data_IF_132557461649
#
_entry.id   IF_132557461649
#
_cell.length_a   1.000
_cell.length_b   1.000
_cell.length_c   1.000
_cell.angle_alpha   90.00
_cell.angle_beta   90.00
_cell.angle_gamma   90.00
#
_symmetry.space_group_name_H-M   'P 1'
#
loop_
_entity.id
_entity.type
_entity.pdbx_description
1 polymer ?
#
# COMPACT_ATOMS: atom_id res chain seq x y z
N UNK A 1 -37.79 12.07 52.79
CA UNK A 1 -37.78 12.92 52.17
C UNK A 1 -37.78 12.06 50.77
N UNK A 2 -37.96 11.96 49.56
CA UNK A 2 -38.06 11.10 48.39
C UNK A 2 -37.63 12.28 47.35
N UNK A 3 -36.39 12.16 46.79
CA UNK A 3 -36.26 12.97 45.55
C UNK A 3 -37.19 12.24 44.23
N UNK A 4 -37.18 13.28 43.53
CA UNK A 4 -38.08 12.90 42.61
C UNK A 4 -38.10 12.49 41.05
N UNK A 5 -38.66 11.93 40.18
CA UNK A 5 -38.26 11.49 38.75
C UNK A 5 -38.35 12.60 38.27
N UNK A 6 -37.63 12.40 37.19
CA UNK A 6 -37.71 13.33 35.85
C UNK A 6 -38.42 12.52 34.73
N UNK A 7 -38.54 13.10 33.81
CA UNK A 7 -39.57 12.45 32.90
C UNK A 7 -38.58 11.42 31.47
N UNK A 8 -39.52 10.24 30.99
CA UNK A 8 -38.41 9.45 29.89
C UNK A 8 -39.29 10.29 28.96
N UNK A 9 -38.83 10.49 27.74
CA UNK A 9 -39.20 11.15 26.24
C UNK A 9 -38.59 9.59 25.47
N UNK A 10 -39.19 8.90 24.56
CA UNK A 10 -39.16 8.27 24.01
C UNK A 10 -38.89 8.85 22.26
N UNK A 11 -37.95 8.14 21.38
CA UNK A 11 -37.82 8.75 20.36
C UNK A 11 -37.96 7.77 18.93
N UNK A 12 -38.85 7.28 18.43
CA UNK A 12 -39.11 6.42 17.50
C UNK A 12 -38.28 6.70 16.27
N UNK A 13 -37.41 6.05 15.72
CA UNK A 13 -36.51 5.56 14.52
C UNK A 13 -37.47 5.27 13.62
N UNK A 14 -37.88 6.23 12.42
CA UNK A 14 -39.02 5.57 11.45
C UNK A 14 -37.62 5.21 9.77
N UNK A 15 -38.03 4.10 9.28
CA UNK A 15 -37.63 3.65 8.21
C UNK A 15 -37.81 4.46 7.21
N UNK A 16 -37.13 5.13 6.10
CA UNK A 16 -37.57 5.84 4.63
C UNK A 16 -37.05 5.27 3.78
N UNK A 17 -37.64 4.72 2.87
CA UNK A 17 -37.83 4.16 1.62
C UNK A 17 -37.60 5.06 0.03
N UNK A 18 -36.47 5.70 -0.23
CA UNK A 18 -36.38 5.94 -1.62
C UNK A 18 -36.39 5.62 -3.09
N UNK A 19 -37.62 5.43 -3.80
CA UNK A 19 -37.53 4.79 -5.17
C UNK A 19 -37.02 5.31 -6.17
N UNK A 20 -35.70 5.33 -6.59
CA UNK A 20 -35.16 5.89 -7.85
C UNK A 20 -35.83 5.04 -9.57
N UNK A 21 -36.79 5.72 -10.27
CA UNK A 21 -37.76 5.04 -11.22
C UNK A 21 -36.60 4.54 -12.60
N UNK A 22 -37.34 3.75 -12.93
CA UNK A 22 -36.71 3.20 -14.24
C UNK A 22 -36.78 4.25 -14.80
N UNK A 23 -35.48 4.43 -15.66
CA UNK A 23 -35.38 5.14 -16.83
C UNK A 23 -34.82 4.08 -18.03
N UNK A 24 -35.99 4.14 -19.19
CA UNK A 24 -35.76 3.27 -20.42
C UNK A 24 -34.83 4.48 -21.53
N UNK A 25 -33.16 3.88 -21.50
CA UNK A 25 -33.09 4.51 -22.70
C UNK A 25 -33.52 3.64 -23.90
N UNK A 26 -33.88 3.79 -25.18
CA UNK A 26 -33.61 3.81 -26.66
C UNK A 26 -32.61 4.06 -27.32
N UNK A 27 -32.06 3.58 -28.25
CA UNK A 27 -31.72 3.83 -29.13
C UNK A 27 -31.51 2.58 -30.36
N UNK A 28 -31.78 2.87 -31.39
CA UNK A 28 -31.07 2.25 -32.77
C UNK A 28 -29.81 2.21 -32.99
N UNK A 29 -28.84 1.15 -33.04
CA UNK A 29 -27.74 1.18 -32.97
C UNK A 29 -27.98 1.63 -34.78
N UNK A 30 -27.14 2.54 -35.03
CA UNK A 30 -26.11 2.41 -36.45
C UNK A 30 -24.44 2.64 -36.11
N UNK A 31 -23.57 1.90 -36.64
CA UNK A 31 -22.66 2.11 -36.43
C UNK A 31 -21.44 3.74 -36.67
N UNK A 32 -20.54 4.03 -35.99
CA UNK A 32 -19.83 5.12 -35.88
C UNK A 32 -20.04 6.22 -34.71
N UNK A 33 -18.39 6.02 -34.10
CA UNK A 33 -18.68 7.36 -33.18
C UNK A 33 -19.07 6.87 -31.39
N UNK A 34 -18.10 6.51 -30.85
CA UNK A 34 -18.61 6.64 -29.31
C UNK A 34 -18.05 8.15 -28.83
N UNK A 35 -18.96 8.63 -28.36
CA UNK A 35 -19.18 9.78 -27.43
C UNK A 35 -19.34 9.63 -26.12
N UNK A 36 -18.18 10.21 -25.11
CA UNK A 36 -18.44 9.83 -23.94
C UNK A 36 -19.96 11.09 -23.31
N UNK A 37 -20.35 10.11 -22.85
CA UNK A 37 -21.80 10.32 -21.85
C UNK A 37 -21.55 10.71 -20.29
N UNK A 38 -21.36 11.79 -19.97
CA UNK A 38 -21.53 11.80 -18.56
C UNK A 38 -22.79 11.89 -17.47
N UNK A 39 -22.99 10.87 -17.07
CA UNK A 39 -24.21 11.17 -15.65
C UNK A 39 -24.00 11.93 -14.60
N UNK A 40 -24.88 13.12 -14.43
CA UNK A 40 -24.52 13.45 -13.18
C UNK A 40 -25.92 13.49 -12.25
N UNK A 41 -25.26 12.45 -11.02
CA UNK A 41 -25.98 12.57 -9.91
C UNK A 41 -26.20 13.76 -9.15
N UNK A 42 -27.49 14.46 -9.05
CA UNK A 42 -28.05 15.42 -8.82
C UNK A 42 -27.48 15.79 -7.72
N UNK A 43 -26.43 16.28 -6.88
CA UNK A 43 -26.21 17.01 -5.19
C UNK A 43 -27.50 17.48 -4.43
N UNK A 44 -28.14 16.76 -4.15
CA UNK A 44 -29.38 16.81 -3.01
C UNK A 44 -29.00 18.00 -1.73
N UNK A 45 -29.15 18.95 -1.65
CA UNK A 45 -28.87 19.86 -0.15
C UNK A 45 -29.52 19.52 0.94
N UNK A 46 -28.53 18.95 2.36
CA UNK A 46 -29.08 18.56 3.65
C UNK A 46 -28.13 19.30 4.36
N UNK A 47 -29.40 20.27 4.87
CA UNK A 47 -28.88 21.37 6.22
C UNK A 47 -29.47 20.30 7.45
N UNK A 48 -28.36 20.12 7.99
CA UNK A 48 -28.58 19.39 10.08
C UNK A 48 -28.28 20.45 11.03
N UNK A 49 -28.88 21.45 11.55
CA UNK A 49 -28.62 21.44 12.69
C UNK A 49 -27.60 20.58 13.79
N UNK A 50 -27.42 21.24 14.40
CA UNK A 50 -26.10 20.78 15.31
C UNK A 50 -26.62 20.35 16.46
N UNK A 51 -26.97 19.09 16.83
CA UNK A 51 -26.16 18.19 18.14
C UNK A 51 -26.73 16.44 18.22
N UNK A 52 -25.92 16.09 19.07
CA UNK A 52 -25.26 14.29 18.83
C UNK A 52 -26.60 13.59 18.53
N UNK A 53 -27.41 12.47 17.64
CA UNK A 53 -28.23 11.17 17.17
C UNK A 53 -27.88 10.30 16.55
N UNK A 54 -27.97 9.52 16.49
CA UNK A 54 -27.34 7.96 15.54
C UNK A 54 -28.04 8.52 13.93
N UNK A 55 -27.28 8.38 13.05
CA UNK A 55 -27.05 8.42 12.25
C UNK A 55 -27.59 7.06 11.76
N UNK A 56 -28.78 6.60 11.18
CA UNK A 56 -29.66 5.10 10.28
C UNK A 56 -28.87 4.93 9.19
N UNK A 57 -28.66 3.29 8.56
CA UNK A 57 -28.11 2.75 8.05
C UNK A 57 -28.84 2.91 6.88
N UNK A 58 -28.05 3.77 5.34
CA UNK A 58 -28.87 3.86 3.99
C UNK A 58 -28.96 2.51 3.58
N UNK A 59 -29.74 1.87 2.98
CA UNK A 59 -29.74 0.80 1.80
C UNK A 59 -29.81 1.58 0.73
N UNK A 60 -29.33 0.99 0.03
CA UNK A 60 -29.16 1.43 -2.15
C UNK A 60 -29.07 0.17 -2.66
N UNK A 61 -30.48 -0.23 -3.20
CA UNK A 61 -30.65 -1.45 -4.32
C UNK A 61 -30.66 -0.73 -5.37
N UNK A 62 -29.57 -1.48 -6.62
CA UNK A 62 -29.47 -0.53 -7.63
C UNK A 62 -30.46 -2.35 -8.28
N UNK A 63 -31.09 -2.01 -9.01
CA UNK A 63 -31.75 -2.84 -10.06
C UNK A 63 -31.07 -4.26 -10.77
N UNK A 64 -31.52 -5.28 -11.25
CA UNK A 64 -31.01 -6.11 -12.31
C UNK A 64 -30.66 -5.17 -13.44
N UNK A 65 -29.35 -5.74 -14.31
CA UNK A 65 -29.53 -5.42 -15.85
C UNK A 65 -29.49 -6.73 -16.78
N UNK A 66 -30.51 -6.45 -17.97
CA UNK A 66 -30.32 -7.85 -18.57
C UNK A 66 -29.63 -7.12 -19.90
N UNK A 67 -28.49 -7.23 -20.02
CA UNK A 67 -28.25 -7.33 -21.84
C UNK A 67 -28.38 -8.39 -22.74
N UNK A 68 -29.68 -8.20 -23.77
CA UNK A 68 -29.07 -9.52 -25.06
C UNK A 68 -28.72 -9.01 -25.88
N UNK A 69 -28.00 -9.40 -26.78
CA UNK A 69 -27.37 -9.88 -28.12
C UNK A 69 -26.92 -11.21 -28.87
N UNK A 70 -26.98 -11.05 -30.12
CA UNK A 70 -26.47 -12.90 -30.80
C UNK A 70 -25.75 -12.02 -31.69
N UNK A 71 -24.72 -13.17 -31.51
CA UNK A 71 -23.88 -13.35 -32.60
C UNK A 71 -22.54 -12.72 -32.81
N UNK A 72 -21.20 -13.43 -33.21
CA UNK A 72 -19.82 -12.89 -33.24
C UNK A 72 -19.57 -12.83 -35.02
N UNK A 73 -18.05 -13.48 -34.99
CA UNK A 73 -16.50 -12.22 -34.50
C UNK A 73 -15.72 -11.90 -35.85
N UNK A 74 -14.74 -10.71 -35.71
CA UNK A 74 -13.67 -10.50 -36.59
C UNK A 74 -12.78 -9.96 -35.61
N UNK A 75 -11.74 -10.16 -36.14
CA UNK A 75 -9.97 -9.68 -35.64
C UNK A 75 -9.16 -8.42 -35.96
N UNK A 76 -8.25 -7.81 -35.47
CA UNK A 76 -7.23 -7.08 -35.82
C UNK A 76 -6.51 -5.85 -36.07
N UNK A 77 -5.75 -4.67 -34.96
CA UNK A 77 -4.93 -4.28 -35.77
C UNK A 77 -4.83 -3.27 -36.74
N UNK A 78 -3.98 -1.71 -36.89
CA UNK A 78 -2.76 -1.40 -36.03
C UNK A 78 -2.78 -0.11 -36.46
N UNK A 79 -1.33 0.56 -35.65
CA UNK A 79 -0.89 2.65 -35.51
C UNK A 79 -0.20 2.62 -36.83
N UNK A 80 -0.26 4.18 -36.57
CA UNK A 80 1.02 4.68 -36.82
C UNK A 80 0.90 6.08 -35.86
N UNK A 81 1.75 6.69 -35.67
CA UNK A 81 2.75 8.31 -35.11
C UNK A 81 3.04 8.92 -35.88
N UNK A 82 2.78 10.85 -35.57
CA UNK A 82 3.59 11.73 -36.35
C UNK A 82 3.46 12.59 -35.27
N UNK A 83 4.62 13.86 -34.78
CA UNK A 83 4.57 15.15 -34.39
C UNK A 83 5.72 15.96 -34.50
N UNK A 84 5.73 17.26 -34.31
CA UNK A 84 6.59 18.62 -33.98
C UNK A 84 5.79 19.26 -33.30
N UNK A 85 6.29 21.04 -32.98
CA UNK A 85 7.04 21.12 -32.27
C UNK A 85 7.33 22.25 -31.44
N UNK A 86 8.45 22.85 -30.90
CA UNK A 86 9.05 23.79 -29.67
C UNK A 86 9.17 24.66 -29.99
N UNK A 87 9.05 26.08 -29.68
CA UNK A 87 9.89 26.77 -28.56
C UNK A 87 9.90 27.65 -27.65
N UNK A 88 10.98 27.69 -26.40
CA UNK A 88 11.56 27.98 -25.34
C UNK A 88 11.28 29.40 -24.48
N UNK A 89 11.41 30.05 -23.71
CA UNK A 89 12.60 29.97 -22.70
C UNK A 89 12.67 30.53 -21.15
N UNK A 90 13.09 30.17 -20.05
CA UNK A 90 14.53 29.74 -19.51
C UNK A 90 14.53 30.98 -18.25
N UNK A 91 15.01 30.06 -17.14
CA UNK A 91 15.56 31.11 -15.46
C UNK A 91 15.26 30.25 -14.80
N UNK A 92 16.25 29.75 -13.40
CA UNK A 92 17.82 29.49 -13.07
C UNK A 92 18.30 29.25 -11.89
N UNK A 93 18.64 28.01 -12.01
CA UNK A 93 19.57 27.24 -11.07
C UNK A 93 18.92 27.35 -9.62
N UNK A 94 19.73 26.61 -8.60
CA UNK A 94 19.77 25.10 -8.28
C UNK A 94 19.45 24.96 -7.12
N UNK A 95 19.36 23.95 -6.70
CA UNK A 95 19.05 22.90 -5.66
C UNK A 95 19.88 21.32 -5.46
N UNK A 96 21.12 21.18 -4.77
CA UNK A 96 21.70 20.23 -4.72
C UNK A 96 21.03 19.09 -3.97
N UNK A 97 19.92 18.33 -4.03
CA UNK A 97 19.82 16.96 -3.66
C UNK A 97 20.35 16.44 -3.78
N UNK A 98 20.87 15.39 -2.56
CA UNK A 98 21.92 14.48 -2.78
C UNK A 98 21.91 13.30 -3.67
N UNK A 99 22.35 12.84 -4.86
CA UNK A 99 21.97 11.57 -5.67
C UNK A 99 22.21 10.70 -4.85
N UNK A 100 20.83 10.07 -4.56
CA UNK A 100 21.05 8.65 -3.91
C UNK A 100 20.94 7.89 -5.61
N UNK A 101 22.42 7.69 -5.65
CA UNK A 101 22.68 6.79 -6.96
C UNK A 101 21.99 5.92 -7.95
N UNK A 102 20.99 6.49 -8.55
CA UNK A 102 19.93 5.66 -9.60
C UNK A 102 20.81 4.49 -10.22
N UNK A 103 21.58 3.88 -10.18
CA UNK A 103 22.03 2.86 -11.03
C UNK A 103 21.69 1.77 -11.01
N UNK A 104 20.96 1.34 -11.71
CA UNK A 104 19.92 -0.20 -11.81
C UNK A 104 21.39 -0.82 -11.72
N UNK A 105 22.17 -1.29 -10.58
CA UNK A 105 22.69 -2.61 -10.40
C UNK A 105 21.93 -3.71 -10.47
N UNK A 106 21.83 -4.68 -11.20
CA UNK A 106 20.95 -5.78 -10.92
C UNK A 106 22.00 -6.62 -10.25
N UNK A 107 23.21 -6.55 -9.51
CA UNK A 107 23.63 -7.27 -8.89
C UNK A 107 23.36 -7.26 -7.35
N UNK A 108 23.46 -8.75 -6.23
CA UNK A 108 22.99 -8.80 -5.22
C UNK A 108 23.81 -7.69 -4.56
N UNK A 109 25.06 -7.85 -4.47
CA UNK A 109 26.31 -7.21 -3.58
C UNK A 109 26.53 -5.56 -3.86
N UNK A 110 25.23 -4.68 -4.47
CA UNK A 110 24.86 -3.20 -4.81
C UNK A 110 23.73 -3.07 -4.44
N UNK A 111 22.93 -3.93 -3.91
CA UNK A 111 21.81 -4.10 -2.92
C UNK A 111 22.17 -3.79 -1.52
N UNK A 112 23.16 -4.60 -1.46
CA UNK A 112 23.55 -4.92 -0.14
C UNK A 112 24.28 -3.46 0.40
N UNK A 113 25.46 -3.50 -0.04
CA UNK A 113 25.87 -2.26 0.10
C UNK A 113 25.16 -0.68 0.35
N UNK A 114 24.31 -0.71 -0.71
CA UNK A 114 22.56 0.65 -0.55
C UNK A 114 22.36 0.52 0.49
N UNK A 115 21.92 -0.70 1.10
CA UNK A 115 21.32 -1.03 2.22
C UNK A 115 21.74 -0.68 3.22
N UNK A 116 23.15 -1.33 3.33
CA UNK A 116 24.09 -0.91 4.49
C UNK A 116 24.12 0.60 4.82
N UNK A 117 24.55 1.04 3.71
CA UNK A 117 24.87 2.87 4.04
C UNK A 117 23.51 3.79 4.60
N UNK A 118 22.56 3.19 3.70
CA UNK A 118 21.43 3.77 4.02
C UNK A 118 20.88 3.92 5.68
N UNK A 119 21.31 2.56 5.67
CA UNK A 119 21.08 2.39 7.54
C UNK A 119 22.04 2.98 8.32
N UNK A 120 23.19 2.89 7.84
CA UNK A 120 24.04 3.89 8.47
C UNK A 120 23.81 4.88 8.82
N UNK A 121 23.92 5.88 7.60
CA UNK A 121 23.10 6.65 7.60
C UNK A 121 22.41 7.67 8.44
N UNK A 122 20.99 6.87 8.17
CA UNK A 122 19.44 7.00 9.48
C UNK A 122 20.07 7.20 10.49
N UNK A 123 20.82 6.19 11.27
CA UNK A 123 21.28 6.00 12.55
C UNK A 123 22.21 7.28 12.95
N UNK A 124 23.23 7.62 12.10
CA UNK A 124 24.04 8.40 12.35
C UNK A 124 23.30 10.49 11.98
N UNK A 125 22.29 10.12 11.37
CA UNK A 125 21.16 11.33 11.17
C UNK A 125 20.78 11.92 12.74
N UNK A 126 20.29 10.54 13.20
CA UNK A 126 19.60 10.84 14.56
C UNK A 126 20.61 10.52 15.25
N UNK A 127 22.01 11.06 15.61
CA UNK A 127 22.51 11.14 16.37
C UNK A 127 23.55 9.64 17.09
N UNK A 128 23.44 8.76 16.27
CA UNK A 128 23.54 7.66 16.58
C UNK A 128 24.93 7.19 16.37
N UNK A 129 25.36 6.09 17.36
CA UNK A 129 27.09 5.86 17.27
C UNK A 129 27.54 5.36 15.75
N UNK A 130 28.15 5.90 14.78
CA UNK A 130 28.61 4.91 13.74
C UNK A 130 28.65 3.57 13.61
N UNK A 131 29.88 3.33 14.53
CA UNK A 131 30.59 1.85 14.23
C UNK A 131 29.33 1.03 14.95
N UNK A 132 28.05 1.21 15.80
CA UNK A 132 27.32 0.76 16.03
C UNK A 132 26.13 0.06 15.12
N UNK A 133 26.33 1.40 14.24
CA UNK A 133 24.82 1.50 13.36
C UNK A 133 26.10 0.62 11.99
N UNK A 134 26.96 0.58 11.60
CA UNK A 134 27.73 -0.03 10.33
C UNK A 134 27.64 -1.93 11.32
N UNK A 135 28.00 -1.93 12.54
CA UNK A 135 27.49 -3.51 12.99
C UNK A 135 26.09 -3.81 12.94
N UNK A 136 25.74 -3.01 12.87
CA UNK A 136 23.76 -3.42 12.51
C UNK A 136 23.62 -3.87 11.04
N UNK A 137 23.80 -3.08 10.64
CA UNK A 137 23.82 -2.51 9.11
C UNK A 137 24.18 -4.31 8.26
N UNK A 138 25.63 -4.65 8.89
CA UNK A 138 25.82 -5.81 8.73
C UNK A 138 25.38 -6.99 9.11
N UNK A 139 24.24 -6.95 10.75
CA UNK A 139 23.64 -8.10 10.82
C UNK A 139 22.64 -7.74 9.77
N UNK A 140 21.87 -6.99 9.17
CA UNK A 140 20.79 -6.62 8.41
C UNK A 140 20.75 -7.06 7.22
N UNK A 141 21.65 -7.21 6.78
CA UNK A 141 22.10 -7.70 5.28
C UNK A 141 22.52 -9.37 5.25
N UNK A 142 23.21 -9.97 6.64
CA UNK A 142 23.45 -10.99 6.85
C UNK A 142 21.77 -11.77 7.21
N UNK A 143 21.19 -11.37 8.01
CA UNK A 143 19.55 -11.69 8.43
C UNK A 143 18.88 -11.80 6.64
N UNK A 144 18.90 -10.75 5.75
CA UNK A 144 18.05 -10.82 4.45
C UNK A 144 18.53 -11.80 3.42
N UNK A 145 19.54 -12.06 4.00
CA UNK A 145 20.50 -13.10 2.92
C UNK A 145 20.21 -14.94 3.51
N UNK A 146 19.29 -14.85 4.49
CA UNK A 146 19.30 -16.05 5.39
C UNK A 146 18.61 -17.10 4.01
N UNK A 147 19.20 -18.23 3.99
CA UNK A 147 18.84 -19.08 2.79
C UNK A 147 17.16 -19.58 2.61
N UNK A 148 16.87 -19.50 3.76
CA UNK A 148 14.91 -20.11 3.49
C UNK A 148 13.96 -19.30 3.01
N UNK A 149 14.58 -17.70 2.72
CA UNK A 149 13.95 -16.63 2.18
C UNK A 149 13.79 -16.89 1.02
N UNK A 150 12.72 -16.43 -0.13
CA UNK A 150 12.65 -16.37 -1.68
C UNK A 150 11.81 -15.00 -2.06
N UNK A 151 11.08 -14.44 -1.13
CA UNK A 151 11.10 -13.06 -1.46
C UNK A 151 11.37 -11.64 -0.64
N UNK A 152 11.32 -12.83 0.59
CA UNK A 152 11.52 -11.58 2.10
C UNK A 152 13.45 -11.42 2.18
N UNK A 153 14.18 -11.07 1.30
CA UNK A 153 15.79 -11.24 1.03
C UNK A 153 15.81 -9.60 0.29
N UNK A 154 17.20 -9.59 0.27
CA UNK A 154 17.64 -8.11 0.03
C UNK A 154 17.44 -7.53 -0.85
N UNK A 155 16.49 -8.06 -2.16
CA UNK A 155 15.66 -7.37 -3.16
C UNK A 155 14.61 -6.64 -2.55
N UNK A 156 14.11 -7.53 -1.90
CA UNK A 156 12.96 -6.72 -1.14
C UNK A 156 13.01 -5.84 -0.34
N UNK A 157 13.71 -5.48 0.41
CA UNK A 157 14.03 -4.33 1.25
C UNK A 157 14.85 -3.27 0.49
N UNK A 158 15.85 -3.76 -0.25
CA UNK A 158 16.03 -2.67 -1.04
C UNK A 158 14.72 -2.16 -2.29
N UNK A 159 14.01 -2.91 -2.55
CA UNK A 159 12.62 -2.51 -2.93
C UNK A 159 11.58 -1.29 -2.29
N UNK A 160 11.91 -1.80 -0.83
CA UNK A 160 10.60 -0.72 0.38
C UNK A 160 11.35 -0.18 0.56
N UNK A 161 12.78 0.33 0.69
CA UNK A 161 13.35 1.35 0.96
C UNK A 161 13.53 2.55 -0.69
N UNK A 162 13.63 2.17 -1.44
CA UNK A 162 13.69 2.49 -2.67
C UNK A 162 11.92 3.50 -3.01
N UNK A 163 11.01 2.44 -2.36
CA UNK A 163 9.71 3.14 -2.43
C UNK A 163 9.52 3.81 -1.74
N UNK A 164 9.62 3.59 -0.03
CA UNK A 164 10.20 4.67 0.57
C UNK A 164 10.44 5.95 0.72
N UNK A 165 11.58 5.86 -0.10
CA UNK A 165 12.67 7.40 -0.07
C UNK A 165 11.39 8.30 -1.18
N UNK A 166 10.98 7.16 -2.34
CA UNK A 166 9.83 8.27 -3.37
C UNK A 166 8.37 8.38 -3.05
N UNK A 167 7.99 7.94 -2.05
CA UNK A 167 6.91 8.45 -1.09
C UNK A 167 7.01 9.47 -0.36
N UNK A 168 7.90 9.75 0.51
CA UNK A 168 8.54 10.50 1.43
C UNK A 168 8.98 12.26 1.10
N UNK A 169 9.37 11.76 -0.86
CA UNK A 169 9.88 12.96 -1.49
C UNK A 169 8.29 13.56 -1.54
N UNK A 170 7.25 12.74 -1.77
CA UNK A 170 5.80 13.67 -2.52
C UNK A 170 4.96 14.13 -1.36
N UNK A 171 5.35 13.43 -0.26
CA UNK A 171 4.78 13.73 0.92
C UNK A 171 5.47 14.79 2.01
N UNK A 172 6.81 15.24 1.50
CA UNK A 172 7.45 16.41 1.94
C UNK A 172 7.90 16.00 3.41
N UNK A 173 8.24 14.72 3.81
CA UNK A 173 8.36 14.52 5.35
C UNK A 173 9.58 15.08 5.73
N UNK A 174 9.61 15.52 6.92
CA UNK A 174 11.37 16.57 7.13
C UNK A 174 12.19 15.33 7.63
N UNK A 175 13.43 15.66 7.44
CA UNK A 175 14.47 14.66 7.67
C UNK A 175 14.15 13.87 8.61
N UNK A 176 13.78 14.18 9.60
CA UNK A 176 13.69 13.05 10.86
C UNK A 176 12.99 12.37 10.17
N UNK A 177 12.00 12.33 10.13
CA UNK A 177 10.31 10.99 9.48
C UNK A 177 11.24 10.61 8.53
N UNK A 178 12.01 10.82 7.51
CA UNK A 178 12.59 10.34 6.48
C UNK A 178 13.58 9.05 7.14
N UNK A 179 14.43 9.32 8.00
CA UNK A 179 15.38 8.09 8.82
C UNK A 179 14.79 7.77 9.86
N UNK A 180 13.42 7.97 10.21
CA UNK A 180 11.97 6.82 11.13
C UNK A 180 12.04 6.12 9.70
N UNK A 181 11.41 6.03 8.83
CA UNK A 181 11.02 5.65 7.73
C UNK A 181 12.32 4.72 7.47
N UNK A 182 13.27 5.60 6.85
CA UNK A 182 14.24 4.51 6.56
C UNK A 182 14.52 3.18 7.44
N UNK A 183 14.48 3.77 8.50
CA UNK A 183 15.56 2.12 9.34
C UNK A 183 13.67 1.80 10.09
N UNK A 184 12.50 2.42 10.00
CA UNK A 184 11.51 1.01 9.83
C UNK A 184 11.84 -0.05 8.72
N UNK A 185 11.45 0.78 7.46
CA UNK A 185 11.76 -0.14 6.06
C UNK A 185 12.97 -0.79 6.05
N UNK A 186 14.15 -0.76 6.27
CA UNK A 186 15.29 -1.39 6.44
C UNK A 186 14.64 -2.27 7.88
N UNK A 187 14.19 -2.57 9.03
CA UNK A 187 14.12 -3.61 9.81
C UNK A 187 12.71 -4.52 9.55
N UNK A 188 11.24 -4.04 8.88
CA UNK A 188 10.60 -4.45 8.80
C UNK A 188 10.42 -6.24 8.93
N UNK A 189 10.92 -6.58 8.05
CA UNK A 189 11.12 -8.28 7.65
C UNK A 189 12.38 -8.73 8.37
N UNK A 190 13.77 -8.19 8.94
CA UNK A 190 14.89 -8.27 9.14
C UNK A 190 14.68 -9.44 10.19
N UNK A 191 13.80 -9.45 10.89
CA UNK A 191 13.08 -11.26 11.44
C UNK A 191 12.51 -11.91 10.48
N UNK A 192 12.54 -12.62 10.14
CA UNK A 192 11.80 -13.81 8.97
C UNK A 192 11.58 -14.85 9.49
N UNK A 193 10.93 -15.74 9.68
CA UNK A 193 10.60 -17.33 10.20
C UNK A 193 9.37 -17.76 9.15
N UNK A 194 8.34 -16.85 8.63
CA UNK A 194 7.10 -17.03 8.04
C UNK A 194 5.72 -17.37 9.40
N UNK A 195 5.84 -16.37 10.46
CA UNK A 195 5.16 -16.16 11.58
C UNK A 195 4.04 -14.99 11.29
N UNK A 196 3.77 -14.73 10.86
CA UNK A 196 2.61 -13.18 10.82
C UNK A 196 2.67 -12.74 12.70
N UNK A 197 2.48 -11.64 12.53
CA UNK A 197 2.71 -10.91 13.67
C UNK A 197 4.09 -11.27 14.60
N UNK A 198 4.40 -12.31 14.55
CA UNK A 198 5.69 -12.88 15.72
C UNK A 198 7.18 -12.38 15.22
N UNK A 199 7.06 -12.59 13.79
CA UNK A 199 8.34 -11.39 12.96
C UNK A 199 8.45 -9.76 12.98
N UNK A 200 7.48 -9.66 12.32
CA UNK A 200 7.58 -8.10 13.19
C UNK A 200 7.10 -7.67 14.29
N UNK A 201 6.91 -8.25 15.27
CA UNK A 201 7.29 -8.17 16.71
C UNK A 201 8.42 -7.86 17.00
N UNK A 202 9.36 -9.48 16.49
CA UNK A 202 11.02 -9.80 16.73
C UNK A 202 11.60 -8.19 15.73
N UNK A 203 11.32 -8.20 14.59
CA UNK A 203 12.07 -7.07 14.12
C UNK A 203 11.80 -5.99 14.51
N UNK A 204 10.68 -5.21 15.51
CA UNK A 204 10.96 -4.27 15.71
C UNK A 204 11.50 -3.99 17.17
N UNK A 205 11.43 -5.54 18.38
CA UNK A 205 12.08 -5.17 19.16
C UNK A 205 14.14 -5.26 18.71
N UNK A 206 14.30 -6.20 17.45
CA UNK A 206 15.69 -5.88 17.11
C UNK A 206 15.88 -4.91 16.67
N UNK A 207 15.22 -3.37 16.07
CA UNK A 207 15.71 -2.60 15.57
C UNK A 207 16.16 -1.60 17.04
N UNK A 208 15.35 -1.32 17.55
CA UNK A 208 14.92 -0.89 19.03
C UNK A 208 16.33 -1.57 20.06
N UNK A 209 16.99 -2.78 19.74
CA UNK A 209 17.67 -3.22 20.55
C UNK A 209 19.45 -2.54 20.11
N UNK A 210 19.40 -2.67 18.56
CA UNK A 210 20.36 -1.89 17.98
C UNK A 210 20.58 -0.53 18.02
N UNK A 211 19.31 0.49 17.95
CA UNK A 211 19.20 1.92 18.06
C UNK A 211 19.69 1.80 19.92
N UNK A 212 19.30 1.80 20.11
CA UNK A 212 19.77 1.88 21.90
C UNK A 212 20.82 1.21 22.17
N UNK A 213 21.75 0.57 21.29
CA UNK A 213 22.98 0.51 21.68
C UNK A 213 23.94 1.28 21.09
N UNK A 214 23.55 2.40 19.59
CA UNK A 214 23.94 3.39 19.22
C UNK A 214 23.70 4.18 19.81
N UNK A 215 23.00 4.70 20.94
CA UNK A 215 22.68 5.68 21.64
C UNK A 215 21.85 6.58 20.41
N UNK A 216 21.03 6.10 20.18
CA UNK A 216 19.77 7.15 19.60
C UNK A 216 18.81 7.60 20.47
N UNK A 217 17.69 8.17 20.16
CA UNK A 217 17.33 8.93 21.38
C UNK A 217 15.87 8.29 21.78
N UNK A 218 15.95 8.06 22.95
CA UNK A 218 13.99 7.05 23.02
C UNK A 218 12.94 7.23 22.19
N UNK A 219 13.18 8.50 22.17
CA UNK A 219 11.67 8.69 21.20
C UNK A 219 11.53 8.60 19.30
N UNK A 220 13.30 8.34 19.15
CA UNK A 220 12.94 8.22 18.01
C UNK A 220 13.29 6.27 17.53
N UNK A 221 13.74 6.06 19.12
CA UNK A 221 14.02 4.27 18.91
C UNK A 221 12.50 3.92 19.16
N UNK A 222 11.41 4.45 20.01
CA UNK A 222 10.08 4.10 19.98
C UNK A 222 9.32 4.17 18.87
N UNK A 223 9.72 5.45 18.29
CA UNK A 223 8.90 5.70 16.55
C UNK A 223 9.21 4.69 15.84
N UNK A 224 10.53 3.87 15.75
CA UNK A 224 10.65 3.36 14.77
C UNK A 224 10.44 1.69 14.97
N UNK A 225 10.32 1.44 16.27
CA UNK A 225 9.89 0.16 17.17
C UNK A 225 8.09 0.23 16.46
N UNK A 226 7.71 1.71 16.89
CA UNK A 226 5.91 1.61 16.33
C UNK A 226 5.72 1.63 15.14
N UNK A 227 6.32 2.31 14.15
CA UNK A 227 6.51 1.95 12.60
C UNK A 227 6.61 0.75 12.13
N UNK A 228 7.70 -0.03 12.27
CA UNK A 228 7.77 -1.41 12.59
C UNK A 228 6.07 -2.22 12.89
N UNK A 229 5.76 -1.45 13.87
CA UNK A 229 4.53 -2.60 14.27
C UNK A 229 3.37 -2.19 13.67
N UNK A 230 3.44 -1.43 12.60
CA UNK A 230 2.21 -0.90 11.54
C UNK A 230 2.03 -2.15 10.76
N UNK A 231 2.87 -2.56 10.35
CA UNK A 231 3.04 -3.84 9.29
C UNK A 231 2.44 -5.29 9.69
N UNK A 232 2.22 -5.57 10.89
CA UNK A 232 1.45 -6.65 11.97
C UNK A 232 -0.19 -6.56 11.44
N UNK A 233 -0.43 -5.76 11.01
CA UNK A 233 -1.86 -5.22 10.27
C UNK A 233 -2.06 -4.90 9.43
N UNK A 234 -1.55 -4.29 8.81
CA UNK A 234 -1.17 -2.97 7.82
C UNK A 234 -1.71 -2.00 8.27
N UNK A 235 -1.68 -0.89 8.98
CA UNK A 235 -3.16 -0.33 9.51
C UNK A 235 -2.07 0.94 10.22
N UNK A 236 -2.40 2.30 10.43
CA UNK A 236 -2.05 3.33 11.05
C UNK A 236 -3.09 4.25 11.11
N UNK A 237 -2.80 5.43 12.01
CA UNK A 237 -3.67 6.32 12.07
C UNK A 237 -3.36 7.14 11.01
N UNK A 238 -4.86 8.15 10.64
CA UNK A 238 -5.14 8.66 9.18
C UNK A 238 -4.07 9.87 8.95
N UNK A 239 -3.29 10.69 10.41
CA UNK A 239 -2.46 11.71 10.07
C UNK A 239 -1.15 11.15 9.92
N UNK A 240 -0.85 10.10 10.29
CA UNK A 240 0.85 9.17 10.28
C UNK A 240 0.91 9.11 8.64
N UNK A 241 1.49 10.28 8.24
CA UNK A 241 2.28 9.70 7.02
C UNK A 241 3.58 9.44 6.78
N UNK A 242 3.93 8.92 7.92
CA UNK A 242 5.18 8.15 7.90
C UNK A 242 5.28 6.97 7.89
N UNK A 243 3.94 6.00 8.81
CA UNK A 243 3.78 5.15 8.42
C UNK A 243 2.43 4.46 7.16
N UNK A 244 1.95 5.99 6.91
CA UNK A 244 1.11 5.66 5.39
C UNK A 244 2.38 5.35 4.25
N UNK A 245 3.29 5.81 4.20
CA UNK A 245 4.30 5.51 2.63
C UNK A 245 5.32 4.30 3.34
N UNK A 246 5.43 3.85 4.89
CA UNK A 246 5.85 2.48 4.83
C UNK A 246 4.96 1.51 4.66
N UNK A 247 3.94 1.70 4.85
CA UNK A 247 3.03 0.42 4.38
C UNK A 247 2.18 0.27 2.50
N UNK A 248 2.44 1.43 2.28
CA UNK A 248 2.08 1.80 0.66
C UNK A 248 3.65 1.10 -0.03
N UNK A 249 4.70 1.47 0.91
CA UNK A 249 6.12 0.55 -0.15
C UNK A 249 6.29 -0.53 -0.28
N UNK A 250 5.81 -1.06 1.19
CA UNK A 250 5.88 -2.45 1.50
C UNK A 250 5.06 -3.24 0.69
N UNK A 251 3.97 -2.85 0.48
CA UNK A 251 2.80 -3.21 -0.23
C UNK A 251 3.18 -2.99 -2.39
N UNK A 252 3.94 -2.14 -2.81
CA UNK A 252 4.20 -1.89 -3.97
C UNK A 252 4.23 -2.95 -5.04
N UNK A 253 4.95 -4.08 -4.52
CA UNK A 253 4.95 -5.22 -5.23
C UNK A 253 3.82 -5.92 -5.88
N UNK A 254 2.90 -5.54 -5.14
CA UNK A 254 1.32 -5.95 -5.78
C UNK A 254 1.12 -4.91 -7.31
N UNK A 255 1.55 -3.75 -6.91
CA UNK A 255 1.31 -2.95 -8.16
C UNK A 255 2.46 -2.89 -9.41
N UNK A 256 3.71 -4.07 -9.45
CA UNK A 256 4.57 -4.03 -10.77
C UNK A 256 3.60 -5.11 -11.50
N UNK A 257 4.37 -5.30 -12.92
CA UNK A 257 3.72 -5.96 -14.15
C UNK A 257 3.70 -6.92 -13.87
N UNK A 258 2.94 -8.15 -14.85
CA UNK A 258 2.50 -8.85 -14.14
C UNK A 258 3.55 -10.40 -14.18
N UNK A 259 4.98 -10.00 -14.74
CA UNK A 259 5.95 -10.66 -14.77
C UNK A 259 6.53 -10.91 -13.70
N UNK A 260 6.57 -9.59 -13.05
CA UNK A 260 7.48 -9.40 -11.89
C UNK A 260 6.74 -10.06 -10.59
N UNK A 261 4.75 -9.56 -10.51
CA UNK A 261 4.16 -9.81 -9.76
C UNK A 261 4.20 -11.50 -9.50
N UNK A 262 4.20 -12.70 -11.00
CA UNK A 262 3.67 -13.92 -11.01
C UNK A 262 5.53 -14.31 -10.34
N UNK A 263 6.59 -13.83 -10.08
CA UNK A 263 7.45 -13.88 -9.84
C UNK A 263 7.37 -13.94 -8.30
N UNK A 264 7.33 -13.08 -7.88
CA UNK A 264 6.74 -12.80 -6.41
C UNK A 264 6.09 -13.31 -5.54
N UNK A 265 4.59 -14.00 -6.60
CA UNK A 265 3.93 -15.18 -5.84
C UNK A 265 4.54 -16.66 -5.89
N UNK A 266 4.88 -16.38 -6.46
CA UNK A 266 5.82 -17.76 -6.76
C UNK A 266 6.96 -18.10 -5.82
N UNK A 267 7.93 -16.92 -5.56
CA UNK A 267 8.38 -17.00 -4.40
C UNK A 267 7.97 -16.95 -2.97
N UNK A 268 6.93 -16.24 -2.43
CA UNK A 268 6.00 -16.55 -1.22
C UNK A 268 5.45 -17.59 -1.22
N UNK A 269 5.03 -18.38 -2.29
CA UNK A 269 4.50 -19.95 -2.57
C UNK A 269 5.37 -20.99 -1.33
N UNK A 270 7.05 -20.32 -1.98
CA UNK A 270 8.08 -21.63 -1.11
C UNK A 270 8.83 -21.41 -0.20
N UNK A 271 8.28 -19.74 0.49
CA UNK A 271 8.75 -19.69 1.73
C UNK A 271 7.96 -20.31 2.37
N UNK A 272 6.22 -20.54 1.96
CA UNK A 272 5.23 -21.50 2.74
C UNK A 272 4.89 -22.92 2.62
N UNK A 273 6.28 -23.03 2.04
CA UNK A 273 6.29 -24.54 1.49
C UNK A 273 6.08 -25.73 2.56
N UNK A 274 5.98 -24.85 3.64
CA UNK A 274 5.73 -26.27 5.03
C UNK A 274 4.14 -26.37 5.08
N UNK A 275 3.20 -25.76 4.70
CA UNK A 275 1.89 -25.83 4.47
C UNK A 275 1.52 -26.34 3.59
N UNK A 276 0.25 -26.96 3.54
CA UNK A 276 -0.72 -28.01 2.51
C UNK A 276 -1.10 -26.98 1.51
N UNK A 277 -1.40 -27.52 0.40
CA UNK A 277 -1.76 -26.38 -0.25
C UNK A 277 -3.20 -26.27 -0.39
N UNK A 278 -4.00 -26.75 0.28
CA UNK A 278 -5.33 -26.11 0.40
C UNK A 278 -5.28 -25.20 1.70
N UNK A 279 -5.06 -25.38 2.98
CA UNK A 279 -4.86 -24.03 3.55
C UNK A 279 -3.86 -23.00 3.32
N UNK A 280 -2.60 -23.06 2.49
CA UNK A 280 -1.81 -22.31 2.00
C UNK A 280 -3.06 -21.47 0.72
N UNK A 281 -3.74 -21.76 0.04
CA UNK A 281 -4.68 -21.32 -0.71
C UNK A 281 -5.94 -20.37 0.18
N UNK A 282 -6.60 -21.55 0.54
CA UNK A 282 -7.02 -20.56 1.57
C UNK A 282 -6.50 -19.14 1.88
N UNK A 283 -5.47 -19.52 3.01
CA UNK A 283 -4.73 -18.16 3.69
C UNK A 283 -4.74 -17.32 2.83
N UNK A 284 -4.28 -17.70 1.41
CA UNK A 284 -3.78 -16.18 0.89
C UNK A 284 -4.88 -15.85 -0.30
N UNK A 285 -5.76 -16.67 -0.25
CA UNK A 285 -7.41 -16.32 -0.94
C UNK A 285 -7.73 -14.59 -0.12
N UNK A 286 -7.83 -15.19 1.24
CA UNK A 286 -8.38 -14.71 2.40
C UNK A 286 -7.40 -12.69 2.42
N UNK A 287 -6.30 -13.31 2.48
CA UNK A 287 -5.50 -12.21 2.63
C UNK A 287 -5.27 -11.61 1.39
N UNK A 288 -5.86 -11.84 -0.11
CA UNK A 288 -5.78 -10.83 -1.00
C UNK A 288 -7.28 -10.52 -0.87
N UNK A 289 -8.42 -10.91 -1.13
CA UNK A 289 -9.69 -10.64 -0.56
C UNK A 289 -9.28 -9.65 0.07
N UNK A 290 -8.79 -9.78 1.23
CA UNK A 290 -8.64 -8.39 2.26
C UNK A 290 -7.80 -7.26 2.32
N UNK A 291 -7.28 -7.83 1.08
CA UNK A 291 -6.57 -6.33 0.12
C UNK A 291 -7.12 -5.60 -0.67
N UNK A 292 -7.83 -6.25 -1.25
CA UNK A 292 -8.32 -5.76 -2.61
C UNK A 292 -10.01 -5.16 -2.10
N UNK A 293 -10.03 -6.23 -1.10
CA UNK A 293 -11.88 -5.14 -0.42
C UNK A 293 -11.28 -3.92 0.14
N UNK A 294 -10.26 -3.31 0.57
CA UNK A 294 -9.76 -2.30 1.08
C UNK A 294 -9.84 -0.61 0.16
N UNK A 295 -10.62 0.33 0.27
CA UNK A 295 -10.61 1.41 -0.37
C UNK A 295 -10.76 2.86 0.28
N UNK A 296 -9.31 3.69 -0.26
CA UNK A 296 -8.44 3.47 -1.29
C UNK A 296 -7.65 1.67 -0.65
N UNK A 297 -7.01 0.99 -1.35
CA UNK A 297 -5.98 0.22 -1.24
C UNK A 297 -4.58 0.55 -0.64
N UNK A 298 -4.25 1.24 -1.53
CA UNK A 298 -2.72 1.96 -1.13
C UNK A 298 -3.42 3.77 -0.82
N UNK A 299 -2.60 4.10 0.93
CA UNK A 299 -3.15 5.05 1.60
C UNK A 299 -3.03 6.71 1.34
N UNK A 300 -1.31 6.63 0.75
CA UNK A 300 -1.23 7.92 -0.22
C UNK A 300 -1.44 8.07 -1.40
N UNK A 301 -1.82 9.37 -1.55
CA UNK A 301 -2.16 9.64 -2.80
C UNK A 301 -1.16 8.99 -4.30
N UNK A 302 -0.15 9.36 -3.58
CA UNK A 302 1.51 8.99 -4.18
C UNK A 302 1.53 7.77 -4.53
N UNK A 303 1.16 6.49 -3.68
CA UNK A 303 1.34 5.28 -3.91
C UNK A 303 0.17 4.69 -4.86
N UNK A 304 -1.23 5.81 -4.57
CA UNK A 304 -2.45 5.19 -5.65
C UNK A 304 -2.36 5.33 -6.88
N UNK A 305 -1.79 6.75 -7.81
CA UNK A 305 -1.20 7.05 -8.84
C UNK A 305 -0.49 6.19 -9.51
N UNK A 306 0.45 5.09 -8.36
CA UNK A 306 1.58 4.45 -9.06
C UNK A 306 0.90 3.25 -9.71
N UNK A 307 0.08 2.34 -8.69
CA UNK A 307 0.81 0.91 -8.12
C UNK A 307 -1.23 0.44 -8.26
N UNK A 308 -2.28 0.80 -7.59
CA UNK A 308 -3.73 1.09 -7.28
C UNK A 308 -4.62 0.14 -8.66
N UNK A 309 -4.13 0.87 -9.61
CA UNK A 309 -5.05 -0.21 -10.88
C UNK A 309 -4.47 -1.28 -11.35
N UNK A 310 -3.12 -1.17 -11.08
CA UNK A 310 -2.22 -2.62 -11.47
C UNK A 310 -1.90 -3.91 -10.31
N UNK A 311 -2.37 -2.95 -9.18
CA UNK A 311 -2.56 -4.07 -8.10
C UNK A 311 -3.55 -4.39 -7.94
N UNK A 312 -4.72 -3.97 -7.75
CA UNK A 312 -6.46 -4.36 -7.86
C UNK A 312 -5.73 -5.24 -9.20
N UNK A 313 -5.42 -5.13 -10.81
CA UNK A 313 -5.71 -6.12 -11.58
C UNK A 313 -4.80 -7.62 -11.64
N UNK A 314 -4.06 -7.36 -10.71
CA UNK A 314 -3.36 -8.56 -10.18
C UNK A 314 -3.57 -9.20 -9.37
N UNK A 315 -4.08 -8.70 -8.36
CA UNK A 315 -5.17 -9.16 -6.74
C UNK A 315 -5.78 -9.91 -7.86
N UNK A 316 -6.69 -9.32 -8.43
CA UNK A 316 -8.09 -10.04 -8.98
C UNK A 316 -7.69 -11.70 -9.96
N UNK A 317 -6.56 -11.22 -10.68
CA UNK A 317 -6.31 -12.59 -11.25
C UNK A 317 -5.27 -13.80 -10.34
N UNK A 318 -5.18 -12.94 -9.24
CA UNK A 318 -4.50 -13.89 -8.62
C UNK A 318 -5.86 -15.03 -7.54
N UNK A 319 -6.86 -14.01 -7.20
CA UNK A 319 -7.74 -15.21 -6.51
C UNK A 319 -8.63 -15.78 -7.72
N UNK A 320 -8.85 -15.59 -9.02
CA UNK A 320 -8.90 -16.13 -9.68
C UNK A 320 -8.15 -17.64 -10.01
N UNK A 321 -6.93 -17.65 -10.26
CA UNK A 321 -6.23 -18.44 -10.16
C UNK A 321 -6.31 -19.72 -8.88
N UNK A 322 -6.01 -19.30 -7.52
CA UNK A 322 -6.48 -19.64 -6.36
C UNK A 322 -8.07 -20.11 -6.23
N UNK A 323 -8.78 -19.88 -6.92
CA UNK A 323 -10.40 -20.20 -6.42
C UNK A 323 -10.48 -21.58 -7.62
N UNK A 324 -10.04 -21.09 -8.83
CA UNK A 324 -10.31 -22.11 -9.96
C UNK A 324 -9.85 -23.65 -10.09
N UNK A 325 -9.23 -23.77 -9.31
CA UNK A 325 -8.26 -25.69 -8.74
C UNK A 325 -8.78 -25.60 -7.46
N UNK A 326 -10.25 -25.86 -6.73
CA UNK A 326 -11.23 -26.62 -5.74
C UNK A 326 -12.39 -27.44 -6.33
#
# INVERSE_FOLDING_TARGET
MSPLQAPEFRIQAGEFQVQVGEFRIQQRVSPTQAREFRIQAGEFPTQTPAFPTQAPEFRVQAGEFRVQERVSPVQATEFPIQATEFPVQATEFPVLVGEIPSRRCDSPLCQDEVVESVWAEAVCSLAGIRSVAEAAAAELVTRYAEPHRRYHDATHVSAVLRDSAILADELELVSRERNHLILAAGAHDVIYQCKPGEDERRSAAWAGQWLRRAAVGESDVARVEALVLTTVTHSAPPDDLTAHALLDADLAILGTDQATYEKYRAAVRKEYGSLDELAWRAGRAALMSGLLARRPLYRTAAARRRWETTARANIARELEFLNALG
#
